data_IF_107327282746
#
_entry.id   IF_107327282746
#
_cell.length_a   1.000
_cell.length_b   1.000
_cell.length_c   1.000
_cell.angle_alpha   90.00
_cell.angle_beta   90.00
_cell.angle_gamma   90.00
#
_symmetry.space_group_name_H-M   'P 1'
#
loop_
_entity.id
_entity.type
_entity.pdbx_description
1 polymer ?
#
# COMPACT_ATOMS: atom_id res chain seq x y z
N UNK A 1 -38.07 -7.12 6.57
CA UNK A 1 -36.70 -7.59 6.06
C UNK A 1 -35.62 -6.47 5.29
N UNK A 2 -33.93 -6.08 6.25
CA UNK A 2 -34.01 -4.81 5.72
C UNK A 2 -32.75 -5.20 4.25
N UNK A 3 -32.85 -4.54 3.38
CA UNK A 3 -32.09 -5.37 2.26
C UNK A 3 -30.95 -4.23 2.07
N UNK A 4 -29.64 -5.18 2.05
CA UNK A 4 -28.44 -4.59 2.02
C UNK A 4 -28.19 -3.67 0.02
N UNK A 5 -28.93 -2.68 -0.14
CA UNK A 5 -28.98 -2.21 -1.26
C UNK A 5 -27.84 -1.90 -1.98
N UNK A 6 -26.84 -2.01 -1.74
CA UNK A 6 -25.15 -1.90 -1.94
C UNK A 6 -25.03 -3.09 -2.55
N UNK A 7 -25.15 -4.07 -1.54
CA UNK A 7 -24.95 -5.75 -1.69
C UNK A 7 -25.80 -6.08 -3.25
N UNK A 8 -27.03 -5.86 -3.39
CA UNK A 8 -28.34 -6.06 -4.43
C UNK A 8 -27.08 -5.35 -6.10
N UNK A 9 -26.91 -4.05 -5.81
CA UNK A 9 -26.40 -3.36 -6.89
C UNK A 9 -24.86 -3.82 -7.31
N UNK A 10 -24.36 -4.21 -5.88
CA UNK A 10 -22.90 -5.39 -6.10
C UNK A 10 -23.71 -6.56 -6.98
N UNK A 11 -24.69 -8.10 -6.71
CA UNK A 11 -24.63 -8.94 -7.79
C UNK A 11 -25.23 -8.25 -8.91
N UNK A 12 -26.05 -7.53 -9.07
CA UNK A 12 -26.27 -6.82 -10.61
C UNK A 12 -25.25 -6.84 -11.68
N UNK A 13 -24.75 -5.69 -10.98
CA UNK A 13 -23.48 -5.56 -11.67
C UNK A 13 -22.43 -6.88 -12.26
N UNK A 14 -22.39 -8.26 -11.12
CA UNK A 14 -21.24 -9.36 -10.86
C UNK A 14 -22.21 -9.89 -12.29
N UNK A 15 -23.93 -9.84 -11.98
CA UNK A 15 -24.42 -10.71 -13.13
C UNK A 15 -24.34 -10.11 -14.59
N UNK A 16 -24.28 -8.95 -14.64
CA UNK A 16 -24.49 -7.96 -16.40
C UNK A 16 -22.65 -8.40 -16.64
N UNK A 17 -21.85 -8.55 -16.19
CA UNK A 17 -20.32 -8.84 -16.30
C UNK A 17 -20.43 -10.10 -16.74
N UNK A 18 -20.40 -11.32 -16.13
CA UNK A 18 -20.79 -12.45 -16.43
C UNK A 18 -21.39 -12.55 -17.40
N UNK A 19 -22.63 -11.95 -17.90
CA UNK A 19 -23.70 -12.17 -19.34
C UNK A 19 -22.19 -11.33 -20.40
N UNK A 20 -21.85 -10.72 -20.32
CA UNK A 20 -20.76 -9.81 -21.30
C UNK A 20 -19.66 -11.18 -21.51
N UNK A 21 -19.36 -11.34 -20.59
CA UNK A 21 -18.49 -12.44 -21.06
C UNK A 21 -18.60 -13.73 -21.74
N UNK A 22 -19.83 -14.36 -20.84
CA UNK A 22 -20.26 -15.04 -22.41
C UNK A 22 -20.13 -14.76 -23.76
N UNK A 23 -21.14 -13.64 -23.92
CA UNK A 23 -21.49 -13.01 -25.42
C UNK A 23 -20.02 -13.27 -26.04
N UNK A 24 -18.95 -12.84 -25.01
CA UNK A 24 -17.73 -12.70 -25.84
C UNK A 24 -17.28 -13.79 -25.82
N UNK A 25 -17.52 -15.02 -25.19
CA UNK A 25 -16.77 -16.37 -25.11
C UNK A 25 -17.45 -16.85 -26.26
N UNK A 26 -18.28 -16.61 -26.58
CA UNK A 26 -19.53 -17.11 -27.81
C UNK A 26 -18.60 -17.00 -29.45
N UNK A 27 -18.30 -15.79 -29.09
CA UNK A 27 -17.73 -14.68 -30.27
C UNK A 27 -16.51 -15.63 -31.13
N UNK A 28 -15.79 -15.33 -32.75
CA UNK A 28 -14.84 -15.33 -33.10
C UNK A 28 -13.91 -15.23 -31.96
N UNK A 29 -13.09 -15.97 -31.35
CA UNK A 29 -11.44 -15.79 -30.66
C UNK A 29 -10.45 -15.03 -31.59
N UNK A 30 -10.92 -14.21 -31.50
CA UNK A 30 -9.66 -13.45 -32.24
C UNK A 30 -9.14 -12.18 -30.91
N UNK A 31 -8.15 -11.26 -31.67
CA UNK A 31 -6.95 -10.71 -30.67
C UNK A 31 -8.17 -9.61 -29.91
N UNK A 32 -8.95 -9.34 -30.20
CA UNK A 32 -10.04 -8.44 -29.85
C UNK A 32 -10.62 -8.90 -29.06
N UNK A 33 -11.10 -9.85 -29.18
CA UNK A 33 -12.01 -11.20 -27.81
C UNK A 33 -11.00 -11.10 -26.58
N UNK A 34 -9.63 -11.01 -27.03
CA UNK A 34 -8.59 -11.51 -25.57
C UNK A 34 -8.74 -10.50 -24.98
N UNK A 35 -8.66 -9.03 -25.84
CA UNK A 35 -8.20 -7.80 -25.10
C UNK A 35 -9.52 -7.24 -24.29
N UNK A 36 -10.70 -7.48 -24.82
CA UNK A 36 -12.12 -7.45 -23.92
C UNK A 36 -12.45 -8.02 -23.07
N UNK A 37 -11.88 -9.73 -22.70
CA UNK A 37 -11.76 -10.42 -21.80
C UNK A 37 -10.80 -9.92 -20.86
N UNK A 38 -9.66 -9.15 -20.68
CA UNK A 38 -9.15 -8.83 -20.07
C UNK A 38 -9.85 -7.62 -19.79
N UNK A 39 -10.39 -6.57 -20.48
CA UNK A 39 -11.07 -5.28 -19.68
C UNK A 39 -12.19 -5.50 -18.64
N UNK A 40 -12.72 -7.10 -18.87
CA UNK A 40 -14.01 -7.50 -18.32
C UNK A 40 -13.14 -8.21 -17.00
N UNK A 41 -12.22 -8.37 -17.26
CA UNK A 41 -11.70 -9.04 -15.59
C UNK A 41 -11.50 -8.12 -14.73
N UNK A 42 -10.76 -6.80 -15.36
CA UNK A 42 -10.31 -5.52 -14.71
C UNK A 42 -11.55 -5.31 -13.82
N UNK A 43 -12.37 -5.22 -14.75
CA UNK A 43 -14.16 -4.28 -14.08
C UNK A 43 -14.32 -5.27 -13.31
N UNK A 44 -14.61 -6.64 -13.44
CA UNK A 44 -14.80 -7.58 -12.27
C UNK A 44 -13.93 -7.78 -10.62
N UNK A 45 -12.55 -7.90 -10.84
CA UNK A 45 -12.06 -7.26 -9.62
C UNK A 45 -12.26 -5.98 -9.06
N UNK A 46 -12.53 -4.95 -9.58
CA UNK A 46 -12.86 -3.27 -9.02
C UNK A 46 -14.42 -3.33 -8.47
N UNK A 47 -15.36 -4.06 -9.04
CA UNK A 47 -16.51 -4.61 -8.96
C UNK A 47 -16.48 -5.56 -7.56
N UNK A 48 -15.82 -6.62 -7.42
CA UNK A 48 -15.53 -7.06 -6.04
C UNK A 48 -14.86 -6.58 -4.99
N UNK A 49 -14.10 -5.53 -5.20
CA UNK A 49 -13.18 -4.39 -4.44
C UNK A 49 -13.99 -4.43 -3.43
N UNK A 50 -12.69 -4.00 -2.48
CA UNK A 50 -13.44 -4.19 -0.24
C UNK A 50 -14.64 -3.07 -0.73
N UNK A 51 -15.24 -3.41 0.44
CA UNK A 51 -16.51 -2.71 0.42
C UNK A 51 -16.52 -1.94 1.45
N UNK A 52 -15.67 -1.82 2.71
CA UNK A 52 -15.79 -0.87 3.75
C UNK A 52 -14.08 -0.87 4.19
N UNK A 53 -13.78 0.22 4.51
CA UNK A 53 -12.64 0.83 4.54
C UNK A 53 -12.42 1.94 4.41
N UNK A 54 -10.86 2.02 3.97
CA UNK A 54 -10.48 3.61 3.62
C UNK A 54 -10.31 3.48 1.81
N UNK A 55 -11.09 4.34 0.77
CA UNK A 55 -10.94 4.18 0.05
C UNK A 55 -10.41 5.30 -0.96
N UNK A 56 -9.63 5.22 -1.43
CA UNK A 56 -7.99 6.50 -1.94
C UNK A 56 -7.79 6.04 -3.23
N UNK A 57 -7.14 7.25 -4.55
CA UNK A 57 -6.42 7.16 -5.36
C UNK A 57 -5.07 6.30 -5.05
N UNK A 58 -4.56 5.28 -5.53
CA UNK A 58 -3.13 4.59 -5.75
C UNK A 58 -3.20 5.62 -6.45
N UNK A 59 -1.35 6.16 -6.34
CA UNK A 59 -0.10 6.35 -6.50
C UNK A 59 0.67 5.58 -6.67
N UNK A 60 1.63 5.48 -7.62
CA UNK A 60 2.97 5.45 -7.65
C UNK A 60 3.80 6.14 -7.58
N UNK A 61 5.20 5.93 -7.06
CA UNK A 61 6.17 6.76 -7.07
C UNK A 61 7.51 5.97 -8.05
N UNK A 62 7.89 6.85 -9.17
CA UNK A 62 9.55 6.11 -9.49
C UNK A 62 9.79 5.12 -9.04
N UNK A 63 10.17 4.78 -7.40
CA UNK A 63 10.82 4.12 -7.03
C UNK A 63 9.98 2.65 -6.70
N UNK A 64 9.05 2.59 -7.12
CA UNK A 64 7.81 1.44 -7.45
C UNK A 64 8.51 1.01 -8.82
N UNK A 65 8.40 1.93 -9.75
CA UNK A 65 8.52 1.39 -11.18
C UNK A 65 10.24 0.94 -11.39
N UNK A 66 11.44 1.18 -10.24
CA UNK A 66 12.47 0.59 -10.14
C UNK A 66 12.30 -1.05 -9.82
N UNK A 67 11.36 -0.64 -8.63
CA UNK A 67 11.67 -2.12 -7.88
C UNK A 67 10.89 -3.06 -8.89
N UNK A 68 10.19 -2.77 -9.27
CA UNK A 68 9.11 -3.63 -10.48
C UNK A 68 10.05 -4.75 -11.21
N UNK A 69 11.68 -3.77 -11.32
CA UNK A 69 12.59 -4.47 -12.71
C UNK A 69 13.83 -4.43 -11.83
N UNK A 70 14.09 -3.82 -11.29
CA UNK A 70 15.78 -3.81 -10.07
C UNK A 70 15.15 -4.40 -8.97
N UNK A 71 16.28 -5.09 -8.44
CA UNK A 71 16.60 -5.91 -6.84
C UNK A 71 17.42 -4.62 -6.55
N UNK A 72 16.98 -4.23 -5.48
CA UNK A 72 18.39 -3.08 -4.73
C UNK A 72 19.61 -3.73 -3.75
N UNK A 73 20.18 -3.24 -3.64
CA UNK A 73 21.98 -4.03 -2.95
C UNK A 73 21.88 -2.97 -1.91
N UNK A 74 22.75 -3.88 -0.65
CA UNK A 74 23.18 -2.66 -0.14
C UNK A 74 24.78 -2.55 -0.22
N UNK A 75 25.57 -1.58 -0.39
CA UNK A 75 26.67 -1.25 -0.37
C UNK A 75 27.06 -0.43 0.67
N UNK A 76 28.29 -1.53 1.25
CA UNK A 76 28.64 -1.14 2.76
C UNK A 76 29.47 -0.02 2.58
N UNK A 77 29.27 1.24 3.15
CA UNK A 77 30.60 2.30 3.57
C UNK A 77 31.40 1.97 4.44
N UNK A 78 32.05 1.84 4.65
CA UNK A 78 33.48 1.63 6.02
C UNK A 78 34.09 2.51 6.47
N UNK A 79 33.77 4.02 5.87
CA UNK A 79 34.06 4.77 6.09
C UNK A 79 33.33 5.41 7.74
N UNK A 80 32.15 5.13 7.85
CA UNK A 80 31.31 5.12 8.49
C UNK A 80 30.75 3.96 9.50
N UNK A 81 31.69 3.04 9.51
CA UNK A 81 31.85 1.82 10.38
C UNK A 81 32.76 1.78 11.88
N UNK A 82 31.99 2.36 12.90
CA UNK A 82 32.22 2.25 14.21
C UNK A 82 31.71 1.08 15.17
N UNK A 83 33.40 0.35 15.65
CA UNK A 83 33.52 -0.63 16.25
C UNK A 83 33.30 -0.06 17.92
N UNK A 84 32.30 -0.31 19.01
CA UNK A 84 32.44 -0.38 20.51
C UNK A 84 32.24 -1.36 20.98
N UNK A 85 32.81 -2.68 20.54
CA UNK A 85 33.01 -3.98 21.47
C UNK A 85 31.67 -4.21 21.93
N UNK A 86 30.29 -3.99 21.31
CA UNK A 86 29.00 -4.66 21.94
C UNK A 86 27.74 -5.07 20.69
N UNK A 87 27.47 -4.66 19.65
CA UNK A 87 26.31 -4.54 19.33
C UNK A 87 26.29 -3.58 18.23
N UNK A 88 26.00 -5.05 16.77
CA UNK A 88 26.15 -3.65 15.63
C UNK A 88 24.94 -3.58 15.55
N UNK A 89 24.86 -2.03 14.51
CA UNK A 89 24.00 -1.08 14.33
C UNK A 89 23.89 -0.82 13.01
N UNK A 90 22.54 -0.64 12.23
CA UNK A 90 23.31 -0.23 11.05
C UNK A 90 22.08 1.02 10.42
N UNK A 91 22.75 1.28 9.55
CA UNK A 91 22.60 3.08 9.03
C UNK A 91 22.49 2.49 7.66
N UNK A 92 20.85 2.82 7.05
CA UNK A 92 20.61 2.92 5.83
C UNK A 92 20.36 4.14 4.81
N UNK A 93 21.57 4.44 4.16
CA UNK A 93 20.69 5.44 3.58
C UNK A 93 20.45 5.17 2.00
N UNK A 94 19.14 6.28 1.87
CA UNK A 94 18.47 5.39 0.55
C UNK A 94 17.08 5.79 0.29
N UNK A 95 16.14 5.49 -0.64
CA UNK A 95 14.51 5.58 -0.60
C UNK A 95 13.98 4.30 0.59
N UNK A 96 13.12 4.86 1.83
CA UNK A 96 12.76 3.76 2.80
C UNK A 96 12.12 2.56 2.27
N UNK A 97 11.46 2.61 1.05
CA UNK A 97 10.87 1.61 0.40
C UNK A 97 11.68 0.69 -0.16
N UNK A 98 12.66 0.94 -0.56
CA UNK A 98 13.29 0.67 -1.53
C UNK A 98 14.19 -0.25 -0.21
N UNK A 99 14.60 0.39 1.11
CA UNK A 99 15.51 -0.06 2.31
C UNK A 99 14.53 -1.48 3.27
N UNK A 100 12.80 -1.06 3.31
CA UNK A 100 12.34 -1.58 3.80
C UNK A 100 11.91 -3.47 3.15
N UNK A 101 12.24 -3.55 1.31
CA UNK A 101 12.08 -4.62 0.64
C UNK A 101 13.40 -5.43 0.69
N UNK A 102 14.62 -4.88 0.98
CA UNK A 102 15.89 -5.43 1.56
C UNK A 102 15.58 -6.05 3.05
N UNK A 103 15.16 -5.55 4.13
CA UNK A 103 14.73 -5.80 5.54
C UNK A 103 13.64 -6.65 5.36
N UNK A 104 12.64 -6.85 4.73
CA UNK A 104 11.62 -7.58 4.40
C UNK A 104 12.38 -9.10 4.06
N UNK A 105 13.25 -9.51 3.25
CA UNK A 105 14.44 -10.57 2.77
C UNK A 105 14.95 -11.06 4.14
N UNK A 106 15.10 -10.51 5.21
CA UNK A 106 16.56 -10.21 6.30
C UNK A 106 15.80 -10.76 7.68
N UNK A 107 14.86 -9.94 7.97
CA UNK A 107 14.46 -9.39 8.92
C UNK A 107 13.07 -9.37 9.41
N UNK A 108 11.96 -10.61 8.55
CA UNK A 108 10.90 -10.15 8.82
C UNK A 108 10.75 -11.09 9.87
N UNK A 109 9.52 -10.86 10.76
CA UNK A 109 9.08 -11.38 11.93
C UNK A 109 10.28 -11.11 12.81
N UNK A 110 11.11 -10.16 12.78
CA UNK A 110 12.09 -10.26 13.90
C UNK A 110 12.51 -8.53 14.69
N UNK A 111 11.28 -7.99 14.03
CA UNK A 111 11.45 -6.55 14.30
C UNK A 111 10.70 -6.26 15.69
N UNK A 112 11.30 -5.94 16.58
CA UNK A 112 10.08 -6.03 17.72
C UNK A 112 9.81 -4.48 18.32
N UNK A 113 10.04 -3.21 17.60
CA UNK A 113 9.76 -1.69 17.97
C UNK A 113 10.22 -0.80 15.92
N UNK A 114 8.95 -0.64 15.58
CA UNK A 114 9.20 0.60 14.78
C UNK A 114 8.52 1.54 15.22
N UNK A 115 9.40 2.96 15.00
CA UNK A 115 9.07 4.15 15.59
C UNK A 115 9.30 4.77 14.23
N UNK A 116 8.27 5.56 13.60
CA UNK A 116 8.36 6.36 12.41
C UNK A 116 7.99 8.47 13.12
N UNK A 117 8.29 8.73 12.19
CA UNK A 117 7.81 10.28 12.22
C UNK A 117 7.98 10.92 10.28
N UNK A 118 6.58 10.01 10.20
CA UNK A 118 6.56 10.45 8.64
C UNK A 118 5.95 11.89 8.44
N UNK A 119 6.12 12.87 7.60
CA UNK A 119 5.55 14.29 7.44
C UNK A 119 4.51 14.43 7.03
N UNK A 120 3.97 15.21 8.05
CA UNK A 120 2.59 15.65 8.70
C UNK A 120 1.62 16.39 7.58
N UNK A 121 2.13 16.79 6.53
CA UNK A 121 1.17 16.85 5.49
C UNK A 121 0.53 17.90 5.74
N UNK A 122 1.35 19.22 6.26
CA UNK A 122 0.71 20.74 6.97
C UNK A 122 0.49 21.44 6.04
N UNK A 123 0.72 21.59 4.87
CA UNK A 123 0.85 22.54 3.83
C UNK A 123 1.56 24.05 4.18
N UNK A 124 2.32 23.76 5.32
CA UNK A 124 3.64 24.94 5.74
C UNK A 124 5.04 24.16 5.12
N UNK A 125 5.35 22.75 5.29
CA UNK A 125 6.26 22.29 5.48
C UNK A 125 5.75 21.54 4.02
N UNK A 126 6.00 21.70 2.96
CA UNK A 126 5.25 21.14 1.50
C UNK A 126 5.63 20.04 1.70
N UNK A 127 4.60 18.71 1.68
CA UNK A 127 5.24 17.39 1.37
C UNK A 127 5.57 17.73 0.26
N UNK A 128 6.85 16.99 -0.33
CA UNK A 128 6.79 17.02 -1.04
C UNK A 128 7.15 15.48 -1.72
N UNK A 129 6.21 14.82 -2.49
CA UNK A 129 6.59 14.07 -3.67
C UNK A 129 7.71 14.74 -4.63
N UNK A 130 8.80 13.81 -5.29
CA UNK A 130 9.72 14.06 -5.98
C UNK A 130 8.65 13.98 -6.97
N UNK A 131 7.68 14.50 -8.17
CA UNK A 131 8.28 15.35 -8.39
C UNK A 131 7.18 16.75 -9.03
N UNK A 132 5.90 16.75 -8.09
CA UNK A 132 5.30 18.23 -8.10
C UNK A 132 4.68 18.77 -6.97
N UNK A 133 5.32 19.41 -6.39
CA UNK A 133 4.99 20.04 -4.71
C UNK A 133 3.46 20.10 -5.22
N UNK A 134 2.92 18.86 -3.90
CA UNK A 134 1.48 18.98 -3.79
C UNK A 134 0.76 20.38 -3.91
N UNK A 135 0.25 20.74 -4.80
CA UNK A 135 -0.38 21.98 -4.77
C UNK A 135 -1.28 21.84 -3.15
N UNK A 136 -1.56 23.02 -2.76
CA UNK A 136 -2.53 23.40 -1.80
C UNK A 136 -4.03 23.32 -2.26
N UNK A 137 -4.30 23.40 -3.60
CA UNK A 137 -5.25 22.78 -4.25
C UNK A 137 -5.34 21.32 -4.93
N UNK A 138 -4.38 20.98 -4.60
CA UNK A 138 -4.72 19.53 -5.46
C UNK A 138 -6.04 18.36 -3.84
N UNK A 139 -6.96 18.14 -4.73
CA UNK A 139 -7.72 17.71 -3.95
C UNK A 139 -7.53 16.05 -3.57
N UNK A 140 -6.56 15.35 -4.22
CA UNK A 140 -6.15 14.00 -3.94
C UNK A 140 -4.94 13.70 -3.06
N UNK A 141 -4.77 15.04 -2.57
CA UNK A 141 -3.41 15.08 -1.53
C UNK A 141 -3.41 14.21 -0.61
N UNK A 142 -4.45 13.57 0.33
CA UNK A 142 -4.76 12.62 1.46
C UNK A 142 -4.60 11.03 0.71
N UNK A 143 -5.02 11.40 -0.35
CA UNK A 143 -4.91 10.19 -1.51
C UNK A 143 -3.69 9.98 -1.38
N UNK A 144 -2.76 10.48 -1.92
CA UNK A 144 -1.09 10.26 -2.52
C UNK A 144 -0.16 10.08 -0.86
N UNK A 145 -0.92 10.63 0.11
CA UNK A 145 -0.31 10.57 1.23
C UNK A 145 -0.42 9.08 1.54
N UNK A 146 -1.56 8.26 1.91
CA UNK A 146 -2.02 7.44 2.27
C UNK A 146 -1.58 6.17 1.23
N UNK A 147 -1.55 6.55 -0.24
CA UNK A 147 -0.74 5.68 -0.66
C UNK A 147 0.96 5.84 -0.81
N UNK A 148 1.74 5.98 -0.34
CA UNK A 148 2.88 6.54 0.33
C UNK A 148 2.84 5.70 1.48
N UNK A 149 2.49 5.86 2.51
CA UNK A 149 2.03 5.43 3.93
C UNK A 149 1.88 3.78 3.83
N UNK A 150 1.06 3.54 2.85
CA UNK A 150 0.51 1.78 2.95
C UNK A 150 1.10 1.17 2.40
N UNK A 151 2.01 1.25 0.94
CA UNK A 151 2.89 0.32 1.20
C UNK A 151 4.43 0.16 2.15
N UNK A 152 4.66 1.48 2.58
CA UNK A 152 5.92 1.24 3.92
C UNK A 152 5.31 0.66 5.21
N UNK A 153 3.89 0.84 5.57
CA UNK A 153 3.36 0.27 6.42
C UNK A 153 3.11 -1.55 6.44
N UNK A 154 2.75 -1.88 4.98
CA UNK A 154 2.85 -3.12 4.96
C UNK A 154 4.09 -3.78 4.83
N UNK A 155 4.82 -3.33 4.50
CA UNK A 155 6.12 -4.04 4.57
C UNK A 155 6.97 -3.91 6.16
N UNK A 156 6.28 -2.39 6.71
CA UNK A 156 6.74 -2.53 8.03
C UNK A 156 5.94 -3.64 9.01
N UNK A 157 4.44 -3.84 8.86
CA UNK A 157 3.88 -4.72 9.49
C UNK A 157 4.74 -6.66 9.40
N UNK A 158 5.21 -6.68 8.05
CA UNK A 158 5.55 -8.28 7.80
C UNK A 158 6.81 -8.15 8.96
N UNK A 159 7.68 -6.94 8.72
CA UNK A 159 8.83 -6.99 10.02
C UNK A 159 8.77 -7.23 11.13
N UNK A 160 7.82 -6.91 11.79
CA UNK A 160 7.02 -7.03 13.46
C UNK A 160 7.03 -8.26 13.29
N UNK A 161 7.47 -9.02 14.76
CA UNK A 161 7.66 -9.68 15.61
C UNK A 161 5.84 -9.96 15.95
N UNK A 162 5.51 -11.20 16.00
CA UNK A 162 4.11 -11.28 16.79
C UNK A 162 3.82 -10.37 17.82
N UNK A 163 4.36 -9.75 18.66
CA UNK A 163 3.95 -8.84 19.97
C UNK A 163 4.60 -7.46 20.00
N UNK A 164 5.34 -7.32 18.16
CA UNK A 164 5.90 -5.71 18.14
C UNK A 164 4.92 -4.77 18.16
N UNK A 165 5.31 -3.82 18.33
CA UNK A 165 4.43 -2.68 18.14
C UNK A 165 5.22 -1.79 17.34
N UNK A 166 4.29 -0.84 16.75
CA UNK A 166 4.95 0.83 15.66
C UNK A 166 4.41 1.57 16.60
N UNK A 167 5.20 2.80 16.95
CA UNK A 167 5.03 3.80 17.32
C UNK A 167 5.02 5.05 15.76
N UNK A 168 3.69 5.98 15.47
CA UNK A 168 4.10 6.58 14.69
C UNK A 168 3.77 7.73 14.72
N UNK A 169 4.39 8.97 15.16
CA UNK A 169 3.90 10.14 15.20
C UNK A 169 2.96 11.23 14.42
N UNK A 170 2.38 11.81 14.50
CA UNK A 170 1.54 11.98 13.75
C UNK A 170 0.71 13.98 13.81
N UNK A 171 0.36 14.67 13.21
CA UNK A 171 -0.35 15.86 13.69
C UNK A 171 -2.06 15.64 13.49
N UNK A 172 -2.80 16.20 13.76
CA UNK A 172 -4.22 16.29 13.64
C UNK A 172 -4.88 16.15 12.43
N UNK A 173 -4.00 16.41 11.07
CA UNK A 173 -4.56 16.14 9.76
C UNK A 173 -4.59 14.62 9.52
N UNK A 174 -4.20 13.82 10.01
CA UNK A 174 -3.79 12.37 9.00
C UNK A 174 -4.08 11.54 10.32
N UNK A 175 -4.07 11.68 11.13
CA UNK A 175 -4.63 10.71 12.67
C UNK A 175 -5.66 10.14 12.15
N UNK A 176 -6.68 10.38 12.11
CA UNK A 176 -7.88 9.50 11.22
C UNK A 176 -7.60 8.54 10.35
N UNK A 177 -7.49 9.07 9.11
CA UNK A 177 -7.39 8.63 8.28
C UNK A 177 -6.20 7.10 8.07
N UNK A 178 -5.02 8.02 9.00
CA UNK A 178 -3.74 6.43 8.88
C UNK A 178 -3.91 5.83 9.82
N UNK A 179 -5.09 5.68 11.06
CA UNK A 179 -5.35 4.95 11.90
C UNK A 179 -6.76 3.55 11.15
N UNK A 180 -7.25 4.16 10.27
CA UNK A 180 -8.48 3.28 9.56
C UNK A 180 -7.31 2.26 8.70
N UNK A 181 -6.31 2.98 7.78
CA UNK A 181 -5.19 2.50 6.95
C UNK A 181 -4.23 1.39 7.95
N UNK A 182 -3.98 1.82 9.35
CA UNK A 182 -3.38 0.32 10.17
C UNK A 182 -4.21 -0.39 10.70
N UNK A 183 -5.22 0.15 11.12
CA UNK A 183 -6.27 -1.11 11.57
C UNK A 183 -6.35 -1.87 10.20
N UNK A 184 -6.70 -1.89 9.36
CA UNK A 184 -6.72 -2.27 7.77
C UNK A 184 -5.59 -3.94 7.71
N UNK A 185 -4.27 -2.87 7.51
CA UNK A 185 -3.17 -3.42 7.71
C UNK A 185 -2.53 -4.60 8.57
N UNK A 186 -2.97 -4.12 10.20
CA UNK A 186 -2.79 -4.50 11.61
C UNK A 186 -3.53 -5.84 11.69
N UNK A 187 -4.97 -5.21 11.74
CA UNK A 187 -5.89 -6.32 12.28
C UNK A 187 -6.16 -7.54 11.79
N UNK A 188 -6.51 -6.86 10.17
CA UNK A 188 -7.42 -8.10 9.11
C UNK A 188 -6.84 -9.63 9.29
N UNK A 189 -5.82 -9.78 9.85
CA UNK A 189 -5.12 -10.99 9.96
C UNK A 189 -5.35 -11.34 11.30
N UNK A 190 -6.20 -11.38 12.01
CA UNK A 190 -6.22 -11.94 12.99
C UNK A 190 -7.92 -12.34 12.83
N UNK A 191 -7.73 -13.54 12.13
CA UNK A 191 -8.96 -14.21 12.16
C UNK A 191 -9.87 -14.08 13.47
N UNK A 192 -10.85 -13.42 13.36
CA UNK A 192 -12.21 -13.79 14.35
C UNK A 192 -12.55 -15.14 13.95
N UNK A 193 -12.05 -16.29 14.00
CA UNK A 193 -12.89 -17.34 14.98
C UNK A 193 -14.18 -16.84 15.44
N UNK A 194 -15.28 -16.54 15.35
CA UNK A 194 -16.54 -16.84 15.90
C UNK A 194 -16.63 -18.37 15.80
#
# INVERSE_FOLDING_TARGET
MSTNISKQKREDLLAKIKEIRNFIAAAPQDENTGNLLSYISELEKDVNGKKYGLVFEEHREEIDEILDTHTPVLTEDKDFFIDNGGQMNFLIEGDNLASLHLLEKTHKGNIDLIYIDPPYNTLKDGFTYSDTLVDKNDTFRHSKWLSFMKQRMTIAHKLLCKNGAVFISLDDNEVATLRILCDEILVIKTSLQM
#
